data_IF_199393596188
#
_entry.id   IF_199393596188
#
_cell.length_a   1.000
_cell.length_b   1.000
_cell.length_c   1.000
_cell.angle_alpha   90.00
_cell.angle_beta   90.00
_cell.angle_gamma   90.00
#
_symmetry.space_group_name_H-M   'P 1'
#
loop_
_entity.id
_entity.type
_entity.pdbx_description
1 polymer ?
#
# COMPACT_ATOMS: atom_id res chain seq x y z
N UNK A 1 6.36 20.13 -3.16
CA UNK A 1 5.52 21.06 -2.05
C UNK A 1 4.96 20.38 -0.80
N UNK A 2 4.99 21.22 0.43
CA UNK A 2 4.81 20.80 1.39
C UNK A 2 3.23 20.45 1.39
N UNK A 3 2.68 21.39 1.07
CA UNK A 3 0.58 21.13 0.66
C UNK A 3 0.47 19.86 0.03
N UNK A 4 0.98 19.41 -1.41
CA UNK A 4 1.33 18.09 -1.78
C UNK A 4 1.53 17.08 -0.92
N UNK A 5 2.26 17.32 -0.43
CA UNK A 5 2.79 15.86 0.56
C UNK A 5 1.83 15.59 2.18
N UNK A 6 1.09 16.75 2.47
CA UNK A 6 0.13 16.53 3.73
C UNK A 6 -1.06 16.04 3.19
N UNK A 7 -1.53 16.51 1.66
CA UNK A 7 -2.38 15.42 0.71
C UNK A 7 -2.33 14.58 0.59
N UNK A 8 -1.21 13.88 0.25
CA UNK A 8 -0.63 12.66 -0.12
C UNK A 8 -0.54 11.66 1.51
N UNK A 9 -0.27 12.67 2.55
CA UNK A 9 -0.24 11.76 3.64
C UNK A 9 -1.79 11.37 4.21
N UNK A 10 -2.32 12.24 4.42
CA UNK A 10 -3.82 11.80 4.34
C UNK A 10 -4.59 10.95 3.64
N UNK A 11 -4.24 11.21 2.66
CA UNK A 11 -4.65 10.09 1.58
C UNK A 11 -3.90 8.83 1.99
N UNK A 12 -2.46 8.40 2.37
CA UNK A 12 -2.06 7.05 2.19
C UNK A 12 -2.58 6.75 3.47
N UNK A 13 -2.54 7.53 4.79
CA UNK A 13 -3.64 7.37 5.70
C UNK A 13 -4.83 6.19 6.01
N UNK A 14 -5.80 6.86 4.64
CA UNK A 14 -6.86 6.59 4.58
C UNK A 14 -6.55 5.34 3.47
N UNK A 15 -5.79 4.73 2.69
CA UNK A 15 -5.46 3.93 1.97
C UNK A 15 -4.81 3.03 2.49
N UNK A 16 -4.56 3.05 3.87
CA UNK A 16 -3.65 1.85 4.26
C UNK A 16 -4.50 1.31 5.38
N UNK A 17 -6.12 1.91 6.04
CA UNK A 17 -7.20 1.18 6.40
C UNK A 17 -8.00 0.10 5.51
N UNK A 18 -7.99 0.68 4.42
CA UNK A 18 -8.30 -0.54 3.37
C UNK A 18 -7.58 -1.36 3.24
N UNK A 19 -5.99 -1.34 2.72
CA UNK A 19 -5.20 -2.07 2.63
C UNK A 19 -4.88 -2.87 3.93
N UNK A 20 -5.04 -2.63 4.56
CA UNK A 20 -5.10 -3.25 5.98
C UNK A 20 -6.35 -4.36 5.86
N UNK A 21 -7.69 -3.90 5.16
CA UNK A 21 -8.79 -4.88 4.96
C UNK A 21 -8.26 -5.60 4.12
N UNK A 22 -7.67 -5.49 2.88
CA UNK A 22 -7.52 -6.60 1.29
C UNK A 22 -6.50 -7.50 2.08
N UNK A 23 -5.36 -7.20 3.44
CA UNK A 23 -4.50 -7.85 3.90
C UNK A 23 -5.57 -9.41 4.71
N UNK A 24 -6.40 -8.59 5.46
CA UNK A 24 -6.92 -9.45 6.31
C UNK A 24 -7.96 -10.16 5.42
N UNK A 25 -8.51 -10.24 4.55
CA UNK A 25 -9.23 -10.52 3.08
C UNK A 25 -8.41 -11.93 2.73
N UNK A 26 -6.92 -11.34 2.74
CA UNK A 26 -5.83 -12.83 1.83
C UNK A 26 -5.60 -13.26 2.77
N UNK A 27 -5.48 -13.22 4.09
CA UNK A 27 -5.04 -13.69 5.18
C UNK A 27 -5.99 -14.82 5.76
N UNK A 28 -7.64 -14.49 5.46
CA UNK A 28 -8.84 -15.26 5.20
C UNK A 28 -9.01 -16.51 4.40
N UNK A 29 -8.45 -16.16 3.09
CA UNK A 29 -8.22 -17.78 2.28
C UNK A 29 -6.80 -17.93 2.00
N UNK A 30 -5.65 -17.53 2.51
CA UNK A 30 -4.74 -18.42 2.37
C UNK A 30 -4.78 -19.59 2.52
N UNK A 31 -3.68 -20.12 1.43
CA UNK A 31 -4.05 -21.75 1.44
C UNK A 31 -2.93 -22.29 2.14
N UNK A 32 -1.73 -21.78 3.20
CA UNK A 32 -0.79 -22.10 3.84
C UNK A 32 -0.91 -21.33 5.15
N UNK A 33 -0.42 -21.95 6.28
CA UNK A 33 -0.92 -21.18 7.45
C UNK A 33 -0.38 -20.21 7.96
N UNK A 34 1.06 -20.48 7.48
CA UNK A 34 2.72 -19.57 7.73
C UNK A 34 1.81 -17.86 7.15
N UNK A 35 1.25 -18.10 5.90
CA UNK A 35 0.79 -16.99 4.93
C UNK A 35 -0.46 -16.13 5.58
N UNK A 36 -1.46 -17.31 6.48
CA UNK A 36 -2.30 -16.65 6.92
C UNK A 36 -1.43 -16.10 8.09
N UNK A 37 -0.50 -16.09 9.05
CA UNK A 37 -0.13 -15.71 10.42
C UNK A 37 0.57 -14.20 9.52
N UNK A 38 1.34 -14.33 8.46
CA UNK A 38 2.05 -13.17 7.65
C UNK A 38 1.08 -12.23 6.98
N UNK A 39 -0.10 -12.13 6.72
CA UNK A 39 -0.94 -11.70 6.26
C UNK A 39 -1.67 -10.80 7.42
N UNK A 40 -1.98 -11.58 8.43
CA UNK A 40 -2.76 -10.73 9.63
C UNK A 40 -2.00 -10.04 10.36
N UNK A 41 0.02 -10.26 10.42
CA UNK A 41 0.92 -9.60 10.93
C UNK A 41 0.85 -8.14 10.05
N UNK A 42 0.83 -8.54 8.92
CA UNK A 42 0.90 -7.24 7.83
C UNK A 42 -0.44 -6.33 7.87
N UNK A 43 -1.26 -7.13 8.07
CA UNK A 43 -2.86 -5.92 8.12
C UNK A 43 -2.69 -5.32 9.58
N UNK A 44 -2.35 -5.80 10.69
CA UNK A 44 -2.24 -5.22 11.94
C UNK A 44 -1.09 -4.41 11.97
N UNK A 45 -0.10 -4.85 11.26
CA UNK A 45 0.79 -3.65 11.39
C UNK A 45 0.36 -2.47 10.00
N UNK A 46 0.03 -2.29 9.09
CA UNK A 46 -0.32 -1.43 8.50
C UNK A 46 -1.06 -0.33 9.34
N UNK A 47 -2.09 -0.80 10.33
CA UNK A 47 -3.18 -0.11 11.08
C UNK A 47 -2.64 0.71 12.71
N UNK A 48 -1.05 -0.09 12.85
CA UNK A 48 -0.60 0.46 13.26
C UNK A 48 0.46 1.35 13.06
N UNK A 49 0.53 1.77 11.71
CA UNK A 49 1.72 2.89 10.61
C UNK A 49 0.94 3.82 10.45
N UNK A 50 -0.53 3.69 10.55
CA UNK A 50 -1.48 4.19 9.87
C UNK A 50 -1.94 5.26 11.33
N UNK A 51 -1.87 4.45 12.50
CA UNK A 51 -1.91 5.53 14.11
C UNK A 51 -0.47 6.07 14.62
N UNK A 52 0.09 5.73 13.88
CA UNK A 52 1.57 5.99 14.32
C UNK A 52 1.85 7.39 13.15
N UNK A 53 1.54 7.71 11.83
CA UNK A 53 0.99 8.96 11.26
C UNK A 53 0.04 10.29 11.42
N UNK A 54 -0.93 9.63 12.62
CA UNK A 54 -1.98 10.39 13.46
C UNK A 54 -1.06 11.02 14.78
N UNK A 55 -0.50 10.18 15.47
CA UNK A 55 0.06 10.72 16.63
C UNK A 55 1.41 11.21 16.78
N UNK A 56 2.03 11.44 15.67
CA UNK A 56 3.35 12.15 14.77
C UNK A 56 3.08 13.15 14.40
N UNK A 57 2.78 12.78 12.64
CA UNK A 57 2.68 13.70 11.51
C UNK A 57 1.45 14.66 11.81
N UNK A 58 0.34 13.81 11.90
CA UNK A 58 -1.00 15.06 11.61
C UNK A 58 -1.60 15.76 12.44
N UNK A 59 -0.70 15.40 14.27
CA UNK A 59 -0.66 16.14 15.38
C UNK A 59 0.09 16.93 15.39
N UNK A 60 1.18 17.05 14.93
CA UNK A 60 2.08 18.27 14.33
C UNK A 60 1.43 19.17 12.98
N UNK A 61 1.11 19.03 12.14
CA UNK A 61 0.13 19.28 11.29
C UNK A 61 -1.58 19.89 12.07
N UNK A 62 -1.62 20.21 13.20
CA UNK A 62 -3.03 20.40 13.79
C UNK A 62 -4.51 19.31 13.14
N UNK A 63 -3.93 18.35 12.67
CA UNK A 63 -5.03 17.26 12.87
C UNK A 63 -5.28 16.65 13.49
N UNK A 64 -6.97 16.44 14.03
CA UNK A 64 -6.91 15.28 14.48
C UNK A 64 -7.00 14.13 13.98
N UNK A 65 -7.47 12.75 14.39
CA UNK A 65 -7.59 11.01 14.03
C UNK A 65 -9.17 11.90 13.62
N UNK A 66 -9.95 12.32 14.26
CA UNK A 66 -11.37 12.65 13.51
C UNK A 66 -11.64 13.25 12.20
N UNK A 67 -10.28 14.54 11.92
CA UNK A 67 -10.21 15.45 10.72
C UNK A 67 -9.89 14.36 9.37
N UNK A 68 -9.07 13.63 10.02
CA UNK A 68 -8.46 12.88 8.68
C UNK A 68 -9.36 11.54 8.30
N UNK A 69 -9.77 11.35 9.38
CA UNK A 69 -11.05 9.78 9.10
C UNK A 69 -12.38 10.83 8.05
N UNK A 70 -12.24 11.51 8.38
CA UNK A 70 -13.48 12.94 8.09
C UNK A 70 -13.41 13.54 6.40
N UNK A 71 -11.92 13.04 6.09
CA UNK A 71 -10.91 13.35 4.29
C UNK A 71 -12.12 12.51 3.78
N UNK A 72 -12.87 12.91 2.67
CA UNK A 72 -12.99 11.99 1.69
C UNK A 72 -11.72 11.53 0.71
N UNK A 73 -12.09 9.94 0.18
CA UNK A 73 -10.98 9.48 -0.41
C UNK A 73 -10.87 10.44 -1.75
N UNK A 74 -9.89 10.85 -2.76
CA UNK A 74 -9.29 11.02 -3.72
C UNK A 74 -10.19 10.25 -4.63
N UNK A 75 -10.89 10.87 -5.44
CA UNK A 75 -11.03 9.73 -7.18
C UNK A 75 -10.39 8.65 -6.81
N UNK A 76 -8.94 8.96 -7.28
CA UNK A 76 -7.97 7.91 -7.83
C UNK A 76 -7.81 6.78 -6.38
N UNK A 77 -7.63 7.49 -5.37
CA UNK A 77 -7.42 6.32 -3.83
C UNK A 77 -8.84 5.71 -3.46
N UNK A 78 -10.02 6.30 -4.09
CA UNK A 78 -11.35 5.47 -3.91
C UNK A 78 -11.26 4.30 -4.93
N UNK A 79 -11.06 4.51 -6.28
CA UNK A 79 -10.57 3.52 -7.29
C UNK A 79 -9.95 2.47 -7.21
N UNK A 80 -8.56 3.21 -6.59
CA UNK A 80 -7.81 1.98 -6.23
C UNK A 80 -8.09 0.82 -5.27
N UNK A 81 -8.54 1.60 -4.24
CA UNK A 81 -8.92 0.78 -2.63
C UNK A 81 -10.16 0.00 -3.34
N UNK A 82 -11.37 0.31 -3.71
CA UNK A 82 -12.04 -0.48 -4.46
C UNK A 82 -11.87 -1.39 -5.34
N UNK A 83 -10.67 -1.74 -6.18
CA UNK A 83 -10.35 -2.19 -6.46
C UNK A 83 -9.98 -3.47 -5.86
N UNK A 84 -9.18 -2.76 -4.81
CA UNK A 84 -8.25 -4.12 -4.11
C UNK A 84 -8.87 -4.79 -3.34
N UNK A 85 -9.86 -4.25 -2.51
CA UNK A 85 -11.28 -5.12 -1.89
C UNK A 85 -11.82 -5.95 -2.95
N UNK A 86 -12.39 -5.82 -3.82
CA UNK A 86 -13.02 -6.12 -4.89
C UNK A 86 -12.42 -7.63 -5.38
N UNK A 87 -11.16 -7.42 -5.03
CA UNK A 87 -10.08 -8.33 -5.90
C UNK A 87 -9.88 -9.50 -4.60
N UNK A 88 -9.40 -9.17 -3.50
CA UNK A 88 -8.99 -9.47 -2.68
C UNK A 88 -10.57 -10.22 -2.11
N UNK A 89 -11.69 -9.96 -1.95
CA UNK A 89 -13.04 -10.69 -1.49
C UNK A 89 -12.97 -11.76 -2.82
N UNK A 90 -13.36 -11.38 -4.22
CA UNK A 90 -13.78 -11.75 -4.84
C UNK A 90 -13.06 -13.14 -6.13
N UNK A 91 -11.57 -12.71 -6.53
CA UNK A 91 -10.81 -13.07 -7.11
C UNK A 91 -10.46 -14.61 -6.51
N UNK A 92 -10.02 -15.35 -7.33
CA UNK A 92 -8.82 -16.37 -6.72
C UNK A 92 -7.13 -15.86 -6.06
N UNK A 93 -7.27 -16.94 -4.77
CA UNK A 93 -6.10 -16.63 -4.16
C UNK A 93 -4.74 -15.55 -4.47
N UNK A 94 -4.60 -16.36 -6.07
CA UNK A 94 -3.28 -15.99 -6.75
C UNK A 94 -3.57 -14.43 -7.35
N UNK A 95 -4.69 -13.67 -7.71
CA UNK A 95 -5.10 -13.32 -8.61
C UNK A 95 -5.23 -11.37 -7.13
N UNK A 96 -5.42 -12.00 -5.64
CA UNK A 96 -5.83 -11.51 -4.53
C UNK A 96 -4.06 -10.99 -4.02
N UNK A 97 -3.37 -11.70 -4.25
CA UNK A 97 -2.33 -12.46 -3.98
C UNK A 97 -0.97 -11.52 -5.21
N UNK A 98 -1.60 -10.74 -5.69
CA UNK A 98 -0.74 -10.19 -7.43
C UNK A 98 -1.44 -8.63 -7.02
N UNK A 99 -2.40 -8.55 -6.47
CA UNK A 99 -2.95 -7.33 -6.60
C UNK A 99 -2.31 -6.77 -5.40
N UNK A 100 -2.19 -7.22 -4.57
CA UNK A 100 -1.48 -6.48 -3.04
C UNK A 100 -0.10 -6.48 -3.28
N UNK A 101 0.50 -7.16 -4.24
CA UNK A 101 1.99 -6.64 -4.30
C UNK A 101 2.57 -5.74 -4.68
N UNK A 102 1.78 -4.89 -5.78
CA UNK A 102 2.66 -3.79 -5.95
C UNK A 102 3.03 -2.81 -4.86
N UNK A 103 1.86 -2.56 -4.16
CA UNK A 103 2.27 -1.81 -3.07
C UNK A 103 3.25 -1.54 -2.02
N UNK A 104 3.80 -2.71 -1.64
CA UNK A 104 4.92 -3.32 -0.99
C UNK A 104 6.34 -2.97 -1.48
N UNK A 105 6.21 -3.40 -2.94
CA UNK A 105 7.18 -3.14 -3.87
C UNK A 105 7.78 -2.42 -4.36
N UNK A 106 7.09 -1.83 -4.66
CA UNK A 106 7.36 0.03 -5.71
C UNK A 106 7.74 0.32 -4.33
N UNK A 107 7.29 0.61 -3.36
CA UNK A 107 7.79 1.77 -2.27
C UNK A 107 9.37 1.02 -1.78
N UNK A 108 9.20 -0.13 -1.65
CA UNK A 108 10.80 -0.57 -1.56
C UNK A 108 11.86 -0.15 -2.83
N UNK A 109 11.47 -0.26 -3.64
CA UNK A 109 12.23 0.23 -4.85
C UNK A 109 12.17 2.07 -4.81
N UNK A 110 11.42 2.61 -4.52
CA UNK A 110 11.30 3.68 -4.28
C UNK A 110 12.17 4.27 -3.43
N UNK A 111 12.21 3.69 -2.02
CA UNK A 111 12.56 3.97 -1.10
C UNK A 111 14.40 4.01 -1.23
N UNK A 112 14.38 2.71 -1.80
CA UNK A 112 16.09 2.53 -2.05
C UNK A 112 16.93 3.38 -2.78
N UNK A 113 15.66 3.94 -4.24
CA UNK A 113 15.73 4.77 -5.18
C UNK A 113 16.51 6.30 -4.85
N UNK A 114 15.88 6.52 -3.36
CA UNK A 114 15.52 8.11 -2.55
C UNK A 114 16.53 7.94 -1.68
N UNK A 115 17.06 6.82 -1.03
CA UNK A 115 17.61 6.85 -0.15
C UNK A 115 19.65 7.37 -0.23
N UNK A 116 19.74 7.12 -1.92
CA UNK A 116 20.93 7.37 -2.19
C UNK A 116 20.82 9.24 -2.75
N UNK A 117 19.18 9.95 -3.06
CA UNK A 117 19.89 10.90 -3.12
C UNK A 117 19.31 12.00 -2.20
N UNK A 118 19.14 11.22 -0.85
CA UNK A 118 19.07 12.05 0.54
C UNK A 118 17.40 12.87 0.45
N UNK A 119 17.82 13.66 1.32
CA UNK A 119 16.38 15.04 1.64
C UNK A 119 16.63 15.92 2.85
N UNK A 120 16.95 17.18 2.34
CA UNK A 120 17.33 18.21 3.49
C UNK A 120 16.23 18.61 4.32
N UNK A 121 15.06 17.98 4.04
CA UNK A 121 13.52 18.45 4.82
C UNK A 121 13.70 16.55 5.82
N UNK A 122 13.97 16.70 7.03
CA UNK A 122 13.85 15.81 8.17
C UNK A 122 12.39 14.81 7.41
N UNK A 123 11.44 15.43 7.56
CA UNK A 123 10.24 15.04 6.74
C UNK A 123 10.25 13.71 5.96
N UNK A 124 10.95 14.05 4.81
CA UNK A 124 11.06 13.16 3.61
C UNK A 124 12.15 12.37 3.88
N UNK A 125 13.58 12.46 4.62
CA UNK A 125 14.34 11.91 5.03
C UNK A 125 13.58 10.83 5.96
N UNK A 126 12.87 10.77 6.96
CA UNK A 126 12.11 10.17 7.43
C UNK A 126 10.94 8.89 6.62
N UNK A 127 10.63 9.02 5.79
CA UNK A 127 9.60 8.70 4.81
C UNK A 127 10.58 7.82 3.84
N UNK A 128 11.30 8.23 3.65
CA UNK A 128 12.69 7.20 2.76
C UNK A 128 13.29 6.52 3.44
N UNK A 129 14.08 6.91 4.93
CA UNK A 129 14.58 5.32 5.49
C UNK A 129 13.44 4.74 6.03
N UNK A 130 12.05 4.86 6.37
CA UNK A 130 10.67 3.57 6.58
C UNK A 130 11.03 2.58 5.08
N UNK A 131 10.59 3.47 3.93
CA UNK A 131 10.84 2.34 2.48
C UNK A 131 11.90 1.55 2.37
N UNK A 132 13.19 2.50 2.52
CA UNK A 132 14.66 2.07 2.16
C UNK A 132 15.60 1.00 3.32
N UNK A 133 14.26 0.96 4.63
CA UNK A 133 14.46 0.03 5.29
C UNK A 133 14.98 -1.63 5.16
N UNK A 134 15.73 -2.16 5.59
CA UNK A 134 16.02 -3.56 5.51
C UNK A 134 14.89 -4.71 6.44
N UNK A 135 14.21 -3.98 7.39
CA UNK A 135 13.21 -4.76 7.93
C UNK A 135 11.82 -4.65 6.82
N UNK A 136 11.62 -3.70 6.20
CA UNK A 136 10.44 -3.07 5.33
C UNK A 136 11.17 -4.24 4.06
N UNK A 137 12.21 -4.18 4.09
CA UNK A 137 12.77 -5.15 2.28
C UNK A 137 12.60 -6.60 2.93
N UNK A 138 12.60 -6.76 4.33
CA UNK A 138 12.20 -8.45 4.54
C UNK A 138 10.70 -8.82 4.86
N UNK A 139 9.41 -7.42 4.80
CA UNK A 139 8.47 -7.51 4.69
C UNK A 139 7.89 -7.94 3.06
N UNK A 140 8.71 -7.22 2.48
CA UNK A 140 8.18 -7.37 0.63
C UNK A 140 9.23 -8.54 0.12
N UNK A 141 9.70 -8.99 0.83
CA UNK A 141 11.15 -10.43 0.23
C UNK A 141 10.12 -11.47 0.57
N UNK A 142 9.13 -11.34 1.64
CA UNK A 142 8.57 -12.58 2.42
C UNK A 142 7.18 -12.52 1.18
N UNK A 143 6.19 -11.64 1.04
CA UNK A 143 5.27 -11.46 -0.11
C UNK A 143 5.73 -11.93 -1.55
N UNK A 144 6.94 -11.30 -1.73
CA UNK A 144 7.70 -11.74 -3.27
C UNK A 144 7.45 -13.73 -3.10
N UNK A 145 8.26 -13.89 -2.23
CA UNK A 145 8.22 -15.45 -2.04
C UNK A 145 7.22 -16.04 -1.95
N UNK A 146 5.90 -15.22 -1.26
CA UNK A 146 4.88 -16.39 -1.24
C UNK A 146 4.19 -16.23 -2.60
N UNK A 147 4.47 -15.08 -3.43
CA UNK A 147 3.64 -14.97 -4.67
C UNK A 147 4.41 -15.58 -5.90
N UNK A 148 5.86 -15.93 -5.85
CA UNK A 148 6.23 -16.86 -6.79
C UNK A 148 6.19 -18.23 -6.11
N UNK A 149 6.00 -18.62 -5.34
CA UNK A 149 5.77 -20.07 -4.48
C UNK A 149 4.19 -20.10 -5.27
N UNK A 150 3.12 -19.34 -5.32
CA UNK A 150 1.94 -19.05 -5.80
C UNK A 150 2.12 -19.68 -7.47
N UNK A 151 3.02 -18.93 -7.77
CA UNK A 151 3.06 -18.44 -9.65
C UNK A 151 3.58 -19.97 -10.22
N UNK A 152 4.35 -20.84 -8.97
CA UNK A 152 5.23 -21.61 -9.71
C UNK A 152 3.84 -22.92 -9.28
N UNK A 153 2.92 -22.81 -9.01
CA UNK A 153 1.65 -23.66 -8.68
C UNK A 153 0.76 -23.56 -9.73
N UNK A 154 0.40 -22.77 -10.28
CA UNK A 154 -0.69 -21.91 -11.39
C UNK A 154 -0.38 -22.31 -12.87
N UNK A 155 -1.19 -22.47 -13.79
CA UNK A 155 -1.00 -22.37 -14.79
C UNK A 155 -0.57 -21.05 -15.69
N UNK A 156 -0.68 -20.96 -16.72
CA UNK A 156 -0.23 -20.12 -17.78
C UNK A 156 -0.89 -18.96 -17.61
N UNK A 157 -2.85 -19.57 -17.70
CA UNK A 157 -3.85 -18.54 -17.32
C UNK A 157 -3.95 -17.51 -16.62
N UNK A 158 -3.62 -18.48 -15.00
CA UNK A 158 -3.38 -17.88 -13.91
C UNK A 158 -2.47 -17.12 -13.58
N UNK A 159 -0.96 -17.19 -14.33
CA UNK A 159 -0.31 -16.44 -14.66
C UNK A 159 -0.16 -15.27 -15.28
N UNK A 160 -1.31 -15.27 -16.13
CA UNK A 160 -1.46 -14.41 -17.10
C UNK A 160 -2.35 -12.88 -16.00
N UNK A 161 -3.17 -13.48 -15.51
CA UNK A 161 -4.64 -12.84 -14.69
C UNK A 161 -3.24 -12.28 -13.86
N UNK A 162 -2.70 -13.02 -13.09
CA UNK A 162 -1.37 -12.18 -11.38
C UNK A 162 -1.17 -10.99 -12.79
N UNK A 163 -0.28 -11.55 -13.87
CA UNK A 163 0.28 -10.32 -14.53
C UNK A 163 -0.60 -8.94 -14.52
N UNK A 164 -1.86 -9.21 -14.88
CA UNK A 164 -2.83 -8.18 -15.14
C UNK A 164 -2.99 -7.20 -13.70
N UNK A 165 -3.01 -7.94 -12.86
CA UNK A 165 -3.40 -7.19 -11.40
C UNK A 165 -1.88 -6.49 -10.97
N UNK A 166 -0.54 -7.21 -11.25
CA UNK A 166 0.68 -6.07 -10.96
C UNK A 166 0.28 -5.23 -11.62
N UNK A 167 0.37 -5.62 -13.16
CA UNK A 167 -0.21 -3.98 -13.95
C UNK A 167 -0.76 -3.16 -13.41
N UNK A 168 -2.07 -3.43 -13.36
CA UNK A 168 -3.13 -2.66 -13.21
C UNK A 168 -2.84 -1.57 -11.45
N UNK A 169 -2.37 -2.63 -10.81
CA UNK A 169 -1.92 -1.77 -9.29
C UNK A 169 -0.82 -1.26 -9.54
N UNK A 170 0.60 -1.39 -10.02
CA UNK A 170 1.29 0.06 -10.68
C UNK A 170 0.97 0.75 -11.10
N UNK A 171 -0.28 0.74 -12.51
CA UNK A 171 -0.75 2.34 -12.71
C UNK A 171 -1.10 2.79 -11.55
N UNK A 172 -2.13 2.18 -10.58
CA UNK A 172 -2.84 2.88 -9.45
C UNK A 172 -2.02 3.64 -9.12
N UNK A 173 -0.37 3.12 -8.23
CA UNK A 173 0.40 3.76 -7.31
C UNK A 173 1.05 4.74 -8.40
N UNK A 174 1.57 4.78 -9.35
CA UNK A 174 1.70 5.96 -10.24
C UNK A 174 0.60 7.13 -10.13
N UNK A 175 -0.28 6.68 -10.23
CA UNK A 175 -1.71 7.50 -10.29
C UNK A 175 -1.71 8.16 -8.39
N UNK A 176 -1.41 7.18 -7.72
CA UNK A 176 -1.41 7.60 -6.26
C UNK A 176 -0.80 8.65 -6.17
N UNK A 177 1.15 8.70 -6.65
CA UNK A 177 1.53 9.89 -6.87
C UNK A 177 0.94 10.93 -7.28
N UNK A 178 0.65 11.09 -8.44
CA UNK A 178 0.24 11.94 -9.49
C UNK A 178 -0.83 12.92 -8.53
N UNK A 179 -1.86 11.94 -8.23
CA UNK A 179 -2.97 12.64 -7.11
C UNK A 179 -2.54 13.34 -6.06
N UNK A 180 -1.26 12.64 -5.57
CA UNK A 180 -0.83 13.44 -4.23
C UNK A 180 0.08 14.62 -4.67
N UNK A 181 0.81 14.36 -6.12
CA UNK A 181 0.96 15.66 -6.56
C UNK A 181 0.20 17.00 -6.48
N UNK A 182 -1.17 16.71 -7.70
CA UNK A 182 -1.94 17.60 -7.92
C UNK A 182 -3.05 18.19 -6.58
N UNK A 183 -3.27 17.17 -5.93
CA UNK A 183 -4.14 16.79 -4.53
C UNK A 183 -5.19 16.92 -5.05
N UNK A 184 -5.80 15.76 -5.93
CA UNK A 184 -6.69 15.55 -6.55
C UNK A 184 -8.29 15.99 -5.96
N UNK A 185 -9.03 16.65 -6.50
CA UNK A 185 -10.15 16.28 -6.35
C UNK A 185 -11.37 15.92 -7.51
N UNK A 186 -12.26 15.85 -6.87
CA UNK A 186 -13.71 15.33 -7.85
C UNK A 186 -13.67 16.33 -8.83
N UNK A 187 -13.57 16.21 -10.41
CA UNK A 187 -14.04 17.00 -10.90
C UNK A 187 -15.78 17.23 -11.54
N UNK A 188 -16.29 17.84 -10.22
CA UNK A 188 -17.31 18.38 -10.26
C UNK A 188 -17.34 20.19 -10.08
#
# INVERSE_FOLDING_TARGET
PRESFVFYAVQDALYLREFARGLALAAARAPEDDWIIMFSDHAATALRVERSLHEGFFKELGLSPADVNATPLAPTNLAYTSYLLAVAHGAPYHEALAALLPCYWIYWEVGKALERAGSPDPLYGRWIATYASEEFGAVVRAVLAATDAIAARVGPAERAAMQRHVLTTSRYEWMFWDMGWRREAWPL
#
